data_IF_554416940466
#
_entry.id   IF_554416940466
#
_cell.length_a   1.000
_cell.length_b   1.000
_cell.length_c   1.000
_cell.angle_alpha   90.00
_cell.angle_beta   90.00
_cell.angle_gamma   90.00
#
_symmetry.space_group_name_H-M   'P 1'
#
loop_
_entity.id
_entity.type
_entity.pdbx_description
1 polymer ?
#
# COMPACT_ATOMS: atom_id res chain seq x y z
N UNK A 1 -34.58 18.93 22.44
CA UNK A 1 -33.65 18.89 22.35
C UNK A 1 -33.53 19.63 20.78
N UNK A 2 -32.58 20.69 21.60
CA UNK A 2 -31.86 22.08 21.03
C UNK A 2 -31.07 21.50 19.14
N UNK A 3 -31.14 22.03 18.11
CA UNK A 3 -30.70 22.01 16.83
C UNK A 3 -28.65 22.23 17.52
N UNK A 4 -28.14 22.90 18.30
CA UNK A 4 -27.03 23.02 18.77
C UNK A 4 -26.48 21.84 19.86
N UNK A 5 -27.40 21.04 20.26
CA UNK A 5 -26.45 20.11 20.74
C UNK A 5 -26.87 19.06 19.93
N UNK A 6 -27.41 18.63 18.85
CA UNK A 6 -27.26 17.22 18.37
C UNK A 6 -26.17 17.69 17.36
N UNK A 7 -25.64 18.96 16.50
CA UNK A 7 -24.66 19.65 15.80
C UNK A 7 -22.81 19.00 16.97
N UNK A 8 -22.68 19.43 17.89
CA UNK A 8 -22.35 18.97 19.16
C UNK A 8 -22.15 17.58 19.19
N UNK A 9 -22.57 16.89 19.29
CA UNK A 9 -23.09 15.21 19.49
C UNK A 9 -22.40 14.54 18.55
N UNK A 10 -22.73 15.43 16.95
CA UNK A 10 -21.54 14.71 16.04
C UNK A 10 -20.61 14.79 15.95
N UNK A 11 -19.94 16.07 16.06
CA UNK A 11 -18.37 16.77 16.15
C UNK A 11 -17.90 15.98 17.45
N UNK A 12 -18.19 15.60 18.74
CA UNK A 12 -17.81 14.35 19.50
C UNK A 12 -17.66 12.90 19.19
N UNK A 13 -18.77 12.68 17.85
CA UNK A 13 -18.23 11.02 17.88
C UNK A 13 -17.42 11.06 16.62
N UNK A 14 -16.98 12.27 15.66
CA UNK A 14 -16.54 12.28 14.76
C UNK A 14 -14.76 12.72 15.45
N UNK A 15 -14.57 13.42 16.62
CA UNK A 15 -13.27 13.58 16.79
C UNK A 15 -12.85 12.05 17.85
N UNK A 16 -14.08 11.84 18.58
CA UNK A 16 -13.77 10.22 19.03
C UNK A 16 -13.31 9.14 17.79
N UNK A 17 -14.27 8.60 16.94
CA UNK A 17 -13.81 8.40 16.04
C UNK A 17 -12.62 7.84 15.23
N UNK A 18 -12.08 9.43 15.16
CA UNK A 18 -10.70 10.00 14.81
C UNK A 18 -9.36 9.31 15.37
N UNK A 19 -9.87 9.71 16.70
CA UNK A 19 -8.98 9.24 17.78
C UNK A 19 -8.72 8.20 18.14
N UNK A 20 -9.83 6.70 17.99
CA UNK A 20 -9.74 5.39 18.36
C UNK A 20 -8.93 5.24 16.82
N UNK A 21 -8.79 5.54 15.51
CA UNK A 21 -8.38 5.44 14.76
C UNK A 21 -6.83 5.71 14.58
N UNK A 22 -6.29 6.72 15.54
CA UNK A 22 -5.20 7.31 15.27
C UNK A 22 -4.39 6.46 16.27
N UNK A 23 -4.97 6.00 17.46
CA UNK A 23 -4.29 4.71 18.30
C UNK A 23 -3.91 3.29 17.33
N UNK A 24 -5.10 3.11 16.60
CA UNK A 24 -5.02 1.97 16.15
C UNK A 24 -3.58 2.02 15.20
N UNK A 25 -3.56 2.83 14.69
CA UNK A 25 -2.29 3.39 13.57
C UNK A 25 -0.91 3.77 14.30
N UNK A 26 -0.94 4.17 15.69
CA UNK A 26 0.15 4.37 16.13
C UNK A 26 0.98 3.47 17.12
N UNK A 27 0.29 2.20 17.20
CA UNK A 27 0.56 0.81 17.95
C UNK A 27 1.09 -0.22 16.75
N UNK A 28 0.69 0.24 15.39
CA UNK A 28 1.89 -0.62 14.18
C UNK A 28 2.19 0.62 13.66
N UNK A 29 2.80 1.83 14.20
CA UNK A 29 3.76 3.18 13.57
C UNK A 29 4.99 2.04 12.60
N UNK A 30 5.51 1.69 13.84
CA UNK A 30 6.58 1.04 13.39
C UNK A 30 6.87 -0.02 12.66
N UNK A 31 6.12 -0.99 12.60
CA UNK A 31 5.87 -2.10 11.50
C UNK A 31 5.53 -1.03 10.20
N UNK A 32 4.52 -0.16 10.05
CA UNK A 32 4.25 0.35 9.03
C UNK A 32 5.40 1.33 8.25
N UNK A 33 6.31 1.98 9.08
CA UNK A 33 6.96 2.45 8.23
C UNK A 33 8.13 1.48 7.70
N UNK A 34 8.32 0.57 8.75
CA UNK A 34 9.40 -0.57 7.94
C UNK A 34 8.67 -0.91 7.17
N UNK A 35 7.40 -1.18 6.68
CA UNK A 35 7.00 -2.16 5.32
C UNK A 35 7.08 -0.77 4.33
N UNK A 36 6.70 0.46 4.41
CA UNK A 36 7.08 1.69 3.24
C UNK A 36 8.57 1.68 3.13
N UNK A 37 9.63 1.71 4.25
CA UNK A 37 11.04 1.60 4.04
C UNK A 37 11.62 0.49 2.86
N UNK A 38 11.27 -1.01 3.43
CA UNK A 38 11.31 -2.05 2.84
C UNK A 38 10.60 -1.86 0.98
N UNK A 39 9.62 -1.40 0.83
CA UNK A 39 8.69 -1.17 -0.42
C UNK A 39 9.87 -0.07 -1.08
N UNK A 40 10.38 1.08 -0.32
CA UNK A 40 11.41 2.17 -1.42
C UNK A 40 12.10 2.03 -1.57
N UNK A 41 12.95 0.80 -0.78
CA UNK A 41 13.91 0.02 -1.23
C UNK A 41 14.08 -0.81 -2.69
N UNK A 42 13.13 -1.40 -2.65
CA UNK A 42 12.40 -2.35 -3.26
C UNK A 42 12.02 -1.42 -5.14
N UNK A 43 11.45 -0.30 -5.03
CA UNK A 43 10.88 0.66 -5.65
C UNK A 43 12.72 1.28 -6.37
N UNK A 44 13.40 1.92 -5.39
CA UNK A 44 14.46 2.26 -6.13
C UNK A 44 15.60 1.72 -6.71
N UNK A 45 15.85 0.02 -6.16
CA UNK A 45 16.58 -0.65 -6.76
C UNK A 45 15.54 -1.24 -8.35
N UNK A 46 14.39 -1.27 -8.28
CA UNK A 46 14.31 -1.20 -9.52
C UNK A 46 14.52 -0.56 -10.59
N UNK A 47 14.18 0.92 -10.05
CA UNK A 47 14.84 1.70 -11.53
C UNK A 47 16.19 1.27 -12.24
N UNK A 48 17.09 0.88 -10.94
CA UNK A 48 18.49 0.67 -11.57
C UNK A 48 18.33 -1.15 -12.31
N UNK A 49 17.45 -1.98 -12.41
CA UNK A 49 17.33 -3.00 -13.18
C UNK A 49 16.56 -3.36 -14.13
N UNK A 50 15.92 -1.41 -14.18
CA UNK A 50 14.84 -0.92 -15.66
C UNK A 50 15.76 -0.80 -16.74
N UNK A 51 17.51 0.03 -16.14
CA UNK A 51 18.27 0.21 -17.24
C UNK A 51 18.66 -0.99 -18.35
N UNK A 52 18.64 -2.03 -17.46
CA UNK A 52 18.80 -3.45 -17.90
C UNK A 52 18.43 -4.15 -18.59
N UNK A 53 16.88 -4.10 -17.84
CA UNK A 53 15.87 -4.21 -19.35
C UNK A 53 15.25 -3.84 -19.98
N UNK A 54 15.51 -2.41 -20.07
CA UNK A 54 15.34 -1.83 -21.34
C UNK A 54 16.30 -2.15 -22.46
N UNK A 55 17.51 -2.47 -22.23
CA UNK A 55 18.62 -3.25 -23.25
C UNK A 55 18.07 -4.82 -23.98
N UNK A 56 17.39 -5.29 -22.90
CA UNK A 56 16.92 -6.55 -23.56
C UNK A 56 15.37 -6.56 -24.28
N UNK A 57 14.42 -5.66 -23.61
CA UNK A 57 13.06 -5.29 -24.09
C UNK A 57 13.13 -3.70 -24.53
N UNK A 58 13.35 -3.48 -25.89
CA UNK A 58 13.33 -2.03 -26.18
C UNK A 58 12.00 -1.78 -26.24
N UNK A 59 10.95 -2.11 -25.73
CA UNK A 59 9.52 -1.56 -25.74
C UNK A 59 9.05 -1.35 -24.22
N UNK A 60 8.96 -0.24 -24.39
CA UNK A 60 8.79 0.75 -22.78
C UNK A 60 7.48 0.59 -22.36
N UNK A 61 6.57 0.06 -23.31
CA UNK A 61 4.90 0.08 -23.16
C UNK A 61 4.96 -1.60 -22.32
N UNK A 62 5.74 -2.37 -22.78
CA UNK A 62 6.05 -3.75 -21.93
C UNK A 62 5.91 -3.36 -20.14
N UNK A 63 7.59 -2.54 -20.75
CA UNK A 63 7.42 -2.04 -18.57
C UNK A 63 6.11 -1.92 -18.24
N UNK A 64 5.61 -0.89 -18.83
CA UNK A 64 5.02 -0.48 -18.21
C UNK A 64 3.52 -1.11 -17.66
N UNK A 65 3.25 -2.25 -18.98
CA UNK A 65 1.96 -3.25 -18.61
C UNK A 65 2.69 -3.99 -17.79
N UNK A 66 4.00 -4.75 -17.24
CA UNK A 66 4.47 -5.56 -16.32
C UNK A 66 4.14 -5.19 -14.88
N UNK A 67 4.40 -3.63 -14.75
CA UNK A 67 4.25 -2.90 -13.69
C UNK A 67 2.53 -2.82 -13.21
N UNK A 68 2.14 -2.55 -13.90
CA UNK A 68 0.69 -2.74 -14.24
C UNK A 68 -0.04 -4.02 -13.56
N UNK A 69 0.62 -5.38 -14.07
CA UNK A 69 0.27 -6.56 -13.82
C UNK A 69 0.08 -6.81 -12.25
N UNK A 70 1.92 -6.43 -12.04
CA UNK A 70 2.08 -6.58 -10.69
C UNK A 70 1.83 -5.69 -9.80
N UNK A 71 0.71 -4.29 -9.47
CA UNK A 71 0.30 -3.95 -9.33
C UNK A 71 -1.46 -4.20 -9.05
N UNK A 72 -1.82 -4.69 -10.25
CA UNK A 72 -2.92 -5.33 -10.27
C UNK A 72 -2.72 -6.89 -9.34
N UNK A 73 -1.64 -7.42 -9.40
CA UNK A 73 -1.52 -8.80 -8.67
C UNK A 73 -1.52 -8.36 -7.05
N UNK A 74 -0.71 -7.08 -6.92
CA UNK A 74 -0.80 -6.82 -5.34
C UNK A 74 -1.88 -6.34 -4.81
N UNK A 75 -2.67 -5.77 -5.47
CA UNK A 75 -4.15 -5.18 -5.30
C UNK A 75 -5.01 -6.74 -4.90
N UNK A 76 -5.15 -7.53 -5.84
CA UNK A 76 -5.80 -8.77 -5.69
C UNK A 76 -5.37 -9.65 -4.76
N UNK A 77 -4.19 -9.51 -4.29
CA UNK A 77 -3.64 -10.55 -3.16
C UNK A 77 -4.19 -9.86 -1.70
N UNK A 78 -4.48 -8.30 -1.73
CA UNK A 78 -4.51 -7.81 -0.58
C UNK A 78 -6.33 -7.80 -0.56
N UNK A 79 -7.31 -7.88 -1.60
CA UNK A 79 -8.55 -7.51 -1.90
C UNK A 79 -9.05 -9.22 -1.40
N UNK A 80 -8.44 -10.31 -2.08
CA UNK A 80 -9.24 -11.50 -1.71
C UNK A 80 -10.20 -11.85 -0.64
N UNK A 81 -8.93 -11.18 0.32
CA UNK A 81 -9.12 -11.48 1.90
C UNK A 81 -10.43 -10.56 2.26
N UNK A 82 -11.05 -9.76 1.81
CA UNK A 82 -12.27 -9.37 2.04
C UNK A 82 -13.72 -9.94 1.15
N UNK A 83 -13.65 -10.82 0.71
CA UNK A 83 -14.11 -11.14 0.23
C UNK A 83 -14.38 -12.43 -0.51
N UNK A 84 -14.57 -13.46 0.65
CA UNK A 84 -15.05 -15.31 0.71
C UNK A 84 -14.26 -16.11 -0.42
N UNK A 85 -13.91 -16.94 -0.07
CA UNK A 85 -14.09 -18.41 -0.63
C UNK A 85 -12.89 -19.51 -1.39
N UNK A 86 -11.83 -18.38 -2.11
CA UNK A 86 -11.11 -18.99 -2.95
C UNK A 86 -10.18 -19.57 -2.54
N UNK A 87 -9.38 -19.49 -0.68
CA UNK A 87 -8.20 -19.85 -0.69
C UNK A 87 -8.34 -20.74 0.54
N UNK A 88 -8.74 -22.15 -0.13
CA UNK A 88 -8.80 -23.03 1.09
C UNK A 88 -7.88 -23.88 1.55
N UNK A 89 -6.40 -22.94 0.52
CA UNK A 89 -4.86 -23.61 0.91
C UNK A 89 -4.64 -22.64 1.94
N UNK A 90 -4.79 -21.19 2.06
CA UNK A 90 -4.03 -20.21 3.16
C UNK A 90 -4.99 -20.47 4.30
N UNK A 91 -6.02 -21.70 4.63
CA UNK A 91 -6.44 -21.16 5.66
C UNK A 91 -5.96 -21.02 7.04
N UNK A 92 -4.88 -21.36 7.15
CA UNK A 92 -3.97 -21.13 8.79
C UNK A 92 -3.11 -20.27 8.80
N UNK A 93 -3.28 -19.33 8.13
CA UNK A 93 -2.47 -17.87 8.40
C UNK A 93 -3.23 -16.77 8.81
N UNK A 94 -3.74 -16.82 10.52
CA UNK A 94 -3.74 -16.08 11.71
C UNK A 94 -3.33 -14.84 11.03
N UNK A 95 -2.48 -14.68 10.00
CA UNK A 95 -1.70 -13.36 9.78
C UNK A 95 -2.91 -12.25 9.06
N UNK A 96 -3.53 -11.71 9.32
CA UNK A 96 -5.21 -10.40 9.06
C UNK A 96 -3.88 -9.23 9.11
N UNK A 97 -2.89 -8.76 10.14
CA UNK A 97 -2.33 -7.57 10.00
C UNK A 97 -1.17 -7.93 9.11
N UNK A 98 -0.60 -9.16 8.37
CA UNK A 98 0.14 -9.27 7.40
C UNK A 98 0.05 -8.37 6.12
N UNK A 99 -1.19 -8.95 5.76
CA UNK A 99 -1.92 -8.13 4.29
C UNK A 99 -2.32 -6.98 4.46
N UNK A 100 -2.65 -5.91 5.27
CA UNK A 100 -2.53 -5.07 5.78
C UNK A 100 -1.55 -4.26 5.45
N UNK A 101 -0.38 -4.60 6.12
CA UNK A 101 0.97 -4.12 5.80
C UNK A 101 1.49 -4.23 4.35
N UNK A 102 0.98 -4.94 3.93
CA UNK A 102 1.15 -4.98 1.89
C UNK A 102 0.70 -3.93 1.61
N UNK A 103 0.10 -3.15 1.86
CA UNK A 103 -0.31 -1.74 1.35
C UNK A 103 0.17 -0.70 1.62
N UNK A 104 1.06 -1.18 3.12
CA UNK A 104 2.37 0.01 3.51
C UNK A 104 3.29 -0.26 2.17
N UNK A 105 3.88 -1.55 2.05
CA UNK A 105 4.87 -1.90 1.09
C UNK A 105 4.60 -1.13 -0.16
N UNK A 106 3.18 -1.01 -0.58
CA UNK A 106 2.80 -1.27 -2.09
C UNK A 106 2.97 0.60 -2.04
N UNK A 107 2.96 1.40 -0.92
CA UNK A 107 3.11 2.65 -0.64
C UNK A 107 4.67 3.07 -1.11
N UNK A 108 5.32 2.35 -0.34
CA UNK A 108 6.66 1.98 -0.42
C UNK A 108 7.05 1.98 -1.78
N UNK A 109 7.14 1.22 -2.45
CA UNK A 109 7.40 0.69 -3.82
C UNK A 109 6.98 1.31 -4.84
N UNK A 110 5.25 2.79 -4.91
CA UNK A 110 5.02 3.47 -6.13
C UNK A 110 6.02 4.89 -5.73
N UNK A 111 6.17 5.11 -4.26
CA UNK A 111 7.50 6.05 -4.24
C UNK A 111 8.54 6.14 -4.36
N UNK A 112 9.28 4.82 -4.50
CA UNK A 112 10.55 4.40 -4.70
C UNK A 112 10.56 4.54 -6.58
N UNK A 113 9.36 4.23 -6.91
CA UNK A 113 9.07 4.29 -8.99
C UNK A 113 9.29 6.23 -9.25
N UNK A 114 8.33 6.78 -8.32
CA UNK A 114 8.20 8.05 -8.09
C UNK A 114 9.52 8.96 -8.42
N UNK A 115 10.19 8.68 -7.30
CA UNK A 115 11.62 9.26 -6.84
C UNK A 115 12.28 8.92 -8.22
N UNK A 116 12.90 7.81 -8.53
CA UNK A 116 13.56 7.57 -9.40
C UNK A 116 12.82 7.64 -11.22
N UNK A 117 11.49 7.69 -10.97
CA UNK A 117 11.13 8.89 -12.24
C UNK A 117 11.51 10.33 -12.60
N UNK A 118 11.81 10.93 -11.30
CA UNK A 118 11.73 12.49 -11.06
C UNK A 118 13.42 12.49 -11.72
N UNK A 119 14.39 11.64 -10.87
CA UNK A 119 15.76 11.54 -11.26
C UNK A 119 16.50 11.69 -12.52
N UNK A 120 15.08 10.62 -13.77
CA UNK A 120 15.70 10.34 -14.88
C UNK A 120 15.39 11.68 -15.56
N UNK A 121 14.09 12.16 -15.52
CA UNK A 121 13.49 13.32 -15.65
C UNK A 121 14.20 14.94 -15.25
N UNK A 122 14.57 15.06 -14.52
CA UNK A 122 15.63 16.18 -14.12
C UNK A 122 16.99 16.48 -14.81
#
# INVERSE_FOLDING_TARGET
>A
MSKKLRISQIFTNLVNTAYLKFLSIERKLSLNLLFIFIGFLVGNLFGNFLLQFRKIINLDIGIILIILLLMEFLNFTIYLKKNRKFLFFFKNFKQINFFLNLNFFKIGTLLGFFIDAFKVGS
#
